data_IF_701967262129
#
_entry.id   IF_701967262129
#
_cell.length_a   1.000
_cell.length_b   1.000
_cell.length_c   1.000
_cell.angle_alpha   90.00
_cell.angle_beta   90.00
_cell.angle_gamma   90.00
#
_symmetry.space_group_name_H-M   'P 1'
#
loop_
_entity.id
_entity.type
_entity.pdbx_description
1 polymer ?
#
# COMPACT_ATOMS: atom_id res chain seq x y z
N UNK A 1 62.69 17.81 -44.93
CA UNK A 1 61.66 16.95 -45.29
C UNK A 1 61.26 16.21 -44.12
N UNK A 2 60.20 16.32 -43.49
CA UNK A 2 59.94 15.39 -42.69
C UNK A 2 58.28 15.43 -42.69
N UNK A 3 57.82 14.04 -42.91
CA UNK A 3 56.27 13.69 -43.16
C UNK A 3 55.48 13.42 -42.25
N UNK A 4 54.95 14.43 -41.66
CA UNK A 4 53.90 13.95 -40.78
C UNK A 4 52.46 13.01 -40.98
N UNK A 5 52.33 12.13 -40.66
CA UNK A 5 51.08 10.79 -40.85
C UNK A 5 50.27 11.96 -39.62
N UNK A 6 48.73 11.99 -40.91
CA UNK A 6 47.57 12.27 -39.63
C UNK A 6 47.05 11.21 -38.87
N UNK A 7 47.15 10.99 -37.50
CA UNK A 7 45.99 9.87 -36.85
C UNK A 7 44.98 10.27 -36.69
N UNK A 8 44.14 9.39 -37.83
CA UNK A 8 42.95 9.11 -37.61
C UNK A 8 42.28 8.99 -36.12
N UNK A 9 41.31 10.16 -35.49
CA UNK A 9 40.87 9.59 -34.58
C UNK A 9 39.10 8.97 -34.93
N UNK A 10 39.14 7.86 -34.23
CA UNK A 10 38.25 7.44 -34.08
C UNK A 10 36.74 8.09 -33.33
N UNK A 11 35.70 8.39 -33.87
CA UNK A 11 34.74 8.99 -32.92
C UNK A 11 33.69 7.92 -32.37
N UNK A 12 33.99 7.88 -31.68
CA UNK A 12 32.90 7.06 -30.53
C UNK A 12 31.70 7.65 -30.57
N UNK A 13 30.65 7.02 -31.22
CA UNK A 13 29.65 7.07 -31.72
C UNK A 13 28.94 6.70 -30.09
N UNK A 14 28.55 7.64 -29.33
CA UNK A 14 27.49 7.81 -28.58
C UNK A 14 26.54 7.13 -29.01
N UNK A 15 25.71 6.33 -29.12
CA UNK A 15 24.49 5.70 -29.33
C UNK A 15 23.73 6.46 -28.11
N UNK A 16 22.63 7.17 -28.37
CA UNK A 16 21.59 7.83 -27.98
C UNK A 16 20.86 6.23 -27.30
N UNK A 17 20.42 6.17 -26.11
CA UNK A 17 19.43 5.22 -25.94
C UNK A 17 18.15 5.39 -26.61
N UNK A 18 18.16 4.25 -27.41
CA UNK A 18 16.64 4.31 -27.94
C UNK A 18 15.62 4.10 -27.17
N UNK A 19 14.84 4.97 -26.93
CA UNK A 19 13.44 5.11 -26.30
C UNK A 19 12.68 3.72 -26.26
N UNK A 20 12.80 3.06 -25.50
CA UNK A 20 12.25 1.96 -25.98
C UNK A 20 10.59 1.89 -26.21
N UNK A 21 10.37 0.78 -26.86
CA UNK A 21 8.30 0.85 -27.21
C UNK A 21 7.69 0.77 -26.33
N UNK A 22 7.47 1.53 -25.49
CA UNK A 22 6.33 1.23 -24.49
C UNK A 22 4.82 0.72 -25.09
N UNK A 23 4.62 0.54 -25.92
CA UNK A 23 3.26 -0.13 -26.28
C UNK A 23 2.91 -1.49 -25.83
N UNK A 24 1.98 -1.38 -24.72
CA UNK A 24 1.54 -2.88 -24.43
C UNK A 24 0.97 -3.23 -25.31
N UNK A 25 1.61 -5.16 -25.33
CA UNK A 25 1.40 -6.20 -25.93
C UNK A 25 0.77 -7.36 -25.39
N UNK A 26 0.87 -7.09 -24.15
CA UNK A 26 0.31 -8.49 -23.21
C UNK A 26 -0.05 -7.75 -21.93
N UNK A 27 -1.09 -8.43 -20.98
CA UNK A 27 -1.37 -8.03 -19.71
C UNK A 27 -2.02 -9.54 -19.21
N UNK A 28 -0.96 -10.07 -18.21
CA UNK A 28 -1.03 -11.34 -17.69
C UNK A 28 -1.36 -11.31 -15.98
N UNK A 29 -2.35 -12.00 -16.02
CA UNK A 29 -2.46 -12.30 -14.25
C UNK A 29 -2.23 -13.75 -14.10
N UNK A 30 -1.79 -14.01 -13.04
CA UNK A 30 -1.11 -14.75 -12.64
C UNK A 30 -1.83 -14.68 -11.01
N UNK A 31 -3.12 -16.00 -10.57
CA UNK A 31 -3.53 -15.92 -9.33
C UNK A 31 -2.61 -16.78 -8.71
N UNK A 32 -2.44 -16.76 -7.19
CA UNK A 32 -1.34 -17.39 -6.36
C UNK A 32 -1.63 -17.30 -4.76
N UNK A 33 -1.79 -18.43 -4.04
CA UNK A 33 -1.98 -18.38 -2.96
C UNK A 33 -0.95 -18.75 -1.64
N UNK A 34 -0.54 -18.19 -0.91
CA UNK A 34 0.35 -18.10 0.10
C UNK A 34 -0.12 -18.60 1.66
N UNK A 35 0.64 -19.30 2.91
CA UNK A 35 0.13 -19.63 4.20
C UNK A 35 0.87 -17.92 4.57
N UNK A 36 -0.26 -17.93 5.28
CA UNK A 36 -0.60 -16.68 6.19
C UNK A 36 -0.99 -17.10 8.33
N UNK A 37 -0.06 -16.93 8.80
CA UNK A 37 -0.05 -17.17 9.75
C UNK A 37 0.19 -15.99 10.98
N UNK A 38 -0.70 -15.53 11.72
CA UNK A 38 -1.04 -14.81 12.80
C UNK A 38 -0.31 -15.14 13.98
N UNK A 39 0.10 -13.90 14.74
CA UNK A 39 0.74 -14.35 16.10
C UNK A 39 -0.41 -14.88 16.93
N UNK A 40 -1.59 -14.84 16.51
CA UNK A 40 -2.98 -15.22 17.32
C UNK A 40 -2.82 -16.91 17.24
N UNK A 41 -1.72 -17.25 15.99
CA UNK A 41 -1.62 -18.71 15.72
C UNK A 41 -2.89 -19.41 15.19
N UNK A 42 -3.28 -17.78 14.62
CA UNK A 42 -4.50 -18.92 13.23
C UNK A 42 -3.84 -18.82 12.20
N UNK A 43 -4.19 -20.10 11.17
CA UNK A 43 -3.47 -19.84 9.66
C UNK A 43 -4.66 -19.86 9.14
N UNK A 44 -4.48 -19.01 7.68
CA UNK A 44 -5.23 -18.36 6.71
C UNK A 44 -4.56 -18.72 5.38
N UNK A 45 -4.80 -18.05 4.39
CA UNK A 45 -4.18 -18.47 3.11
C UNK A 45 -4.55 -16.62 2.83
N UNK A 46 -3.33 -16.40 2.05
CA UNK A 46 -3.25 -14.62 1.28
C UNK A 46 -3.29 -15.48 -0.13
N UNK A 47 -4.45 -14.85 -0.41
CA UNK A 47 -5.14 -15.04 -2.20
C UNK A 47 -4.92 -13.50 -2.44
N UNK A 48 -3.68 -14.12 -3.86
CA UNK A 48 -3.43 -12.46 -4.49
C UNK A 48 -3.22 -12.82 -6.33
N UNK A 49 -3.52 -11.80 -6.91
CA UNK A 49 -3.14 -12.17 -8.49
C UNK A 49 -1.72 -11.23 -8.79
N UNK A 50 -1.12 -12.03 -9.48
CA UNK A 50 -0.32 -11.28 -9.89
C UNK A 50 -0.34 -10.47 -11.12
N UNK A 51 0.19 -9.30 -11.32
CA UNK A 51 -0.48 -8.20 -12.88
C UNK A 51 1.08 -8.11 -13.66
N UNK A 52 1.63 -8.79 -14.85
CA UNK A 52 2.22 -8.54 -15.16
C UNK A 52 1.83 -7.51 -16.18
N UNK A 53 3.00 -6.89 -17.32
CA UNK A 53 2.56 -5.73 -18.43
C UNK A 53 3.64 -6.14 -19.10
N UNK A 54 3.55 -6.21 -20.33
CA UNK A 54 4.39 -6.35 -21.29
C UNK A 54 4.41 -5.58 -22.33
N UNK A 55 5.59 -5.04 -22.63
CA UNK A 55 5.60 -3.83 -23.66
C UNK A 55 6.51 -4.53 -25.31
N UNK A 56 5.71 -3.45 -26.50
CA UNK A 56 6.72 -4.53 -27.88
C UNK A 56 8.13 -4.34 -27.49
N UNK A 57 8.96 -3.53 -26.44
CA UNK A 57 10.53 -2.61 -26.94
C UNK A 57 10.57 -4.14 -25.53
N UNK A 58 10.05 -5.06 -25.06
CA UNK A 58 10.75 -5.94 -24.42
C UNK A 58 10.61 -5.68 -22.55
N UNK A 59 10.22 -4.63 -22.16
CA UNK A 59 10.00 -4.23 -20.59
C UNK A 59 8.45 -5.11 -20.01
N UNK A 60 8.66 -5.42 -19.17
CA UNK A 60 8.19 -6.17 -18.25
C UNK A 60 7.83 -5.39 -17.03
N UNK A 61 6.73 -5.24 -16.53
CA UNK A 61 6.21 -4.28 -15.33
C UNK A 61 5.57 -5.62 -14.44
N UNK A 62 5.40 -5.54 -13.17
CA UNK A 62 4.99 -6.20 -12.31
C UNK A 62 3.87 -5.43 -11.10
N UNK A 63 2.83 -5.63 -10.52
CA UNK A 63 2.42 -5.72 -9.47
C UNK A 63 1.85 -6.27 -8.91
N UNK A 64 1.10 -6.58 -7.28
CA UNK A 64 0.60 -7.36 -6.70
C UNK A 64 -1.27 -6.83 -6.93
N UNK A 65 -2.23 -7.41 -7.00
CA UNK A 65 -3.39 -7.27 -6.95
C UNK A 65 -4.07 -8.23 -5.69
N UNK A 66 -4.12 -7.85 -4.22
CA UNK A 66 -4.85 -8.48 -2.77
C UNK A 66 -6.10 -8.78 -2.82
N UNK A 67 -7.15 -9.77 -3.28
CA UNK A 67 -8.62 -9.51 -3.26
C UNK A 67 -8.77 -9.23 -1.82
N UNK A 68 -10.36 -8.55 -2.05
CA UNK A 68 -11.02 -8.17 -0.48
C UNK A 68 -12.04 -7.94 -0.99
N UNK A 69 -13.09 -9.59 -0.73
CA UNK A 69 -14.51 -9.51 -1.10
C UNK A 69 -15.43 -8.78 -0.15
N UNK A 70 -14.79 -8.55 0.98
CA UNK A 70 -15.70 -7.71 2.07
C UNK A 70 -15.44 -6.34 2.99
N UNK A 71 -14.38 -6.21 1.67
CA UNK A 71 -14.28 -4.77 1.67
C UNK A 71 -14.53 -3.57 0.01
N UNK A 72 -14.19 -4.45 -0.98
CA UNK A 72 -14.42 -3.82 -2.42
C UNK A 72 -15.44 -4.82 -3.23
N UNK A 73 -15.63 -6.16 -2.55
CA UNK A 73 -16.14 -6.98 -3.39
C UNK A 73 -15.69 -7.66 -4.71
N UNK A 74 -14.37 -8.05 -4.09
CA UNK A 74 -13.47 -8.24 -5.20
C UNK A 74 -12.93 -9.47 -4.92
N UNK A 75 -12.63 -10.82 -5.72
CA UNK A 75 -12.06 -11.94 -5.50
C UNK A 75 -10.98 -12.21 -6.50
N UNK A 76 -10.34 -13.27 -6.26
CA UNK A 76 -9.18 -13.75 -6.95
C UNK A 76 -9.68 -14.09 -8.41
N UNK A 77 -10.94 -14.91 -8.63
CA UNK A 77 -11.30 -14.87 -10.09
C UNK A 77 -12.36 -13.55 -10.45
N UNK A 78 -12.75 -12.57 -9.65
CA UNK A 78 -13.57 -11.33 -10.30
C UNK A 78 -12.28 -10.28 -10.83
N UNK A 79 -11.11 -10.31 -10.75
CA UNK A 79 -9.73 -9.62 -10.64
C UNK A 79 -9.59 -10.08 -11.49
N UNK A 80 -8.97 -11.25 -11.98
CA UNK A 80 -8.59 -11.89 -12.91
C UNK A 80 -9.73 -11.92 -14.37
N UNK A 81 -10.56 -11.82 -14.24
CA UNK A 81 -12.03 -11.52 -15.12
C UNK A 81 -11.94 -10.53 -15.64
N UNK A 82 -12.15 -9.17 -14.96
CA UNK A 82 -12.37 -8.15 -15.27
C UNK A 82 -11.19 -7.61 -15.65
N UNK A 83 -9.42 -7.85 -15.55
CA UNK A 83 -8.49 -7.78 -16.12
C UNK A 83 -8.51 -8.53 -17.64
N UNK A 84 -8.46 -9.78 -17.63
CA UNK A 84 -8.42 -10.41 -19.22
C UNK A 84 -9.49 -9.97 -20.00
N UNK A 85 -10.72 -9.69 -19.54
CA UNK A 85 -12.29 -9.64 -20.03
C UNK A 85 -12.44 -7.96 -20.70
N UNK A 86 -12.27 -7.07 -20.24
CA UNK A 86 -12.17 -5.64 -19.91
C UNK A 86 -11.13 -4.87 -20.25
N UNK A 87 -10.24 -4.70 -19.14
CA UNK A 87 -8.77 -3.96 -18.98
C UNK A 87 -7.40 -4.16 -19.82
N UNK A 88 -7.40 -5.08 -19.80
CA UNK A 88 -6.63 -6.10 -21.05
C UNK A 88 -6.79 -5.29 -22.46
N UNK A 89 -7.92 -5.55 -22.97
CA UNK A 89 -8.48 -4.87 -24.61
C UNK A 89 -8.78 -3.55 -24.35
N UNK A 90 -9.03 -2.82 -23.19
CA UNK A 90 -8.65 -1.63 -23.36
C UNK A 90 -7.16 -0.65 -23.12
N UNK A 91 -5.96 -1.49 -22.88
CA UNK A 91 -5.08 -0.98 -22.60
C UNK A 91 -4.23 -1.65 -23.96
N UNK A 92 -4.53 -2.72 -24.57
CA UNK A 92 -3.29 -3.48 -25.44
C UNK A 92 -3.42 -2.21 -26.69
N UNK A 93 -2.22 -1.88 -27.38
CA UNK A 93 -1.20 -1.12 -28.35
C UNK A 93 -1.42 0.15 -27.55
N UNK A 94 -1.71 0.48 -26.91
CA UNK A 94 -1.84 1.91 -25.98
C UNK A 94 -0.20 2.20 -25.51
N UNK A 95 0.66 2.86 -25.70
CA UNK A 95 1.66 3.61 -25.10
C UNK A 95 1.64 3.68 -23.56
N UNK A 96 1.96 2.45 -22.92
CA UNK A 96 2.20 2.96 -21.33
C UNK A 96 2.38 4.37 -20.71
N UNK A 97 2.96 5.28 -21.41
CA UNK A 97 3.20 6.63 -21.38
C UNK A 97 1.76 7.31 -20.88
N UNK A 98 0.58 6.99 -21.56
CA UNK A 98 -0.42 7.30 -21.94
C UNK A 98 -1.34 7.47 -20.64
N UNK A 99 -1.03 7.15 -19.50
CA UNK A 99 -1.48 7.16 -18.33
C UNK A 99 -3.25 7.81 -18.70
N UNK A 100 -3.16 9.20 -18.62
CA UNK A 100 -4.38 9.74 -18.24
C UNK A 100 -5.30 8.86 -19.79
N UNK A 101 -5.32 8.13 -20.99
CA UNK A 101 -5.98 8.25 -21.27
C UNK A 101 -6.65 6.62 -21.02
N UNK A 102 -5.26 5.83 -21.05
CA UNK A 102 -5.71 4.39 -19.50
C UNK A 102 -6.60 4.70 -18.53
N UNK A 103 -6.20 5.54 -17.84
CA UNK A 103 -7.04 5.89 -16.50
C UNK A 103 -8.61 6.25 -16.99
N UNK A 104 -9.17 7.09 -18.56
CA UNK A 104 -10.32 7.26 -18.70
C UNK A 104 -11.12 6.15 -18.69
N UNK A 105 -10.10 5.01 -19.60
CA UNK A 105 -11.07 4.02 -20.24
C UNK A 105 -11.07 3.17 -19.07
N UNK A 106 -10.17 2.69 -18.28
CA UNK A 106 -10.41 1.99 -17.05
C UNK A 106 -11.50 2.35 -16.07
N UNK A 107 -11.69 3.76 -15.96
CA UNK A 107 -12.87 4.10 -14.88
C UNK A 107 -14.50 4.23 -15.77
N UNK A 108 -14.62 3.69 -16.98
CA UNK A 108 -15.34 3.32 -17.20
C UNK A 108 -16.52 2.17 -16.71
N UNK A 109 -15.39 1.22 -15.78
CA UNK A 109 -15.95 0.34 -15.45
C UNK A 109 -15.61 0.63 -13.63
N UNK A 110 -17.26 0.51 -13.12
CA UNK A 110 -17.62 0.73 -11.87
C UNK A 110 -16.67 -0.53 -10.90
N UNK A 111 -16.39 -0.27 -9.55
CA UNK A 111 -15.94 -0.63 -9.09
C UNK A 111 -13.95 -1.23 -9.56
N UNK A 112 -14.15 -2.54 -8.77
CA UNK A 112 -12.77 -2.90 -9.16
C UNK A 112 -11.49 -2.32 -8.91
N UNK A 113 -11.48 -1.73 -7.80
CA UNK A 113 -10.02 -0.91 -7.99
C UNK A 113 -8.71 -1.66 -7.21
N UNK A 114 -8.82 -2.74 -7.50
CA UNK A 114 -7.47 -3.53 -6.59
C UNK A 114 -7.16 -3.99 -8.05
N UNK A 115 -8.08 -4.50 -9.01
CA UNK A 115 -7.42 -5.14 -10.17
C UNK A 115 -7.31 -3.54 -11.46
N UNK A 116 -7.47 -2.30 -10.81
CA UNK A 116 -7.61 -1.00 -11.71
C UNK A 116 -5.92 -0.53 -11.11
N UNK A 117 -5.74 -0.80 -9.24
CA UNK A 117 -4.58 -0.48 -8.88
C UNK A 117 -3.16 -1.39 -9.54
N UNK A 118 -3.29 -2.59 -9.53
CA UNK A 118 -2.41 -3.51 -10.22
C UNK A 118 -2.16 -3.29 -11.66
N UNK A 119 -2.91 -3.02 -12.11
CA UNK A 119 -2.63 -2.21 -13.96
C UNK A 119 -1.43 -1.30 -13.53
N UNK A 120 -2.25 -0.12 -12.99
CA UNK A 120 -1.15 1.33 -12.70
C UNK A 120 -0.07 1.11 -12.18
N UNK A 121 -0.12 0.19 -11.29
CA UNK A 121 1.27 0.13 -10.68
C UNK A 121 2.52 -0.92 -11.65
N UNK A 122 2.29 -1.87 -12.18
CA UNK A 122 2.87 -2.69 -13.02
C UNK A 122 3.38 -1.68 -14.59
N UNK A 123 2.28 -0.31 -15.11
CA UNK A 123 2.44 0.65 -16.02
C UNK A 123 3.76 1.16 -15.78
N UNK A 124 3.35 2.03 -14.14
CA UNK A 124 4.62 2.69 -13.76
C UNK A 124 5.50 2.20 -13.65
N UNK A 125 5.80 0.86 -13.45
CA UNK A 125 6.90 0.11 -13.19
C UNK A 125 7.51 -0.23 -14.36
N UNK A 126 6.99 -0.14 -15.56
CA UNK A 126 7.22 -0.24 -16.78
C UNK A 126 7.95 1.12 -17.06
N UNK A 127 7.33 2.04 -16.70
CA UNK A 127 8.00 3.66 -16.99
C UNK A 127 8.70 3.39 -16.29
N UNK A 128 8.91 3.29 -15.33
CA UNK A 128 10.36 3.63 -14.27
C UNK A 128 11.48 2.74 -15.29
N UNK A 129 11.26 1.65 -15.43
CA UNK A 129 12.12 0.51 -16.45
C UNK A 129 12.61 1.15 -17.54
N UNK A 130 12.08 1.81 -18.39
CA UNK A 130 12.29 2.30 -19.74
C UNK A 130 13.10 4.06 -19.14
N UNK A 131 13.00 4.90 -18.12
CA UNK A 131 13.72 5.87 -17.59
C UNK A 131 15.10 5.50 -17.18
N UNK A 132 14.96 4.34 -16.81
CA UNK A 132 16.19 3.72 -16.37
C UNK A 132 16.33 4.55 -14.59
N UNK A 133 15.34 4.52 -14.26
CA UNK A 133 14.94 5.11 -12.72
C UNK A 133 13.72 4.48 -12.02
N UNK A 134 14.26 4.79 -10.62
CA UNK A 134 13.03 4.08 -9.76
C UNK A 134 11.84 5.02 -10.05
N UNK A 135 10.51 4.37 -9.42
CA UNK A 135 9.47 4.70 -9.46
C UNK A 135 9.15 5.87 -8.40
N UNK A 136 10.00 5.79 -7.35
CA UNK A 136 9.77 6.51 -6.48
C UNK A 136 10.25 8.01 -6.91
N UNK A 137 11.68 8.65 -7.65
CA UNK A 137 11.88 9.10 -8.16
C UNK A 137 11.74 10.15 -8.86
N UNK A 138 10.82 8.85 -9.53
CA UNK A 138 9.37 9.66 -10.83
C UNK A 138 8.53 9.96 -10.56
N UNK A 139 7.67 9.55 -8.78
CA UNK A 139 6.72 10.38 -8.10
C UNK A 139 6.72 11.75 -7.46
N UNK A 140 7.75 11.31 -7.37
CA UNK A 140 8.25 12.49 -5.89
C UNK A 140 9.93 12.93 -5.47
N UNK A 141 10.43 11.73 -5.49
CA UNK A 141 11.95 11.29 -4.95
C UNK A 141 11.90 11.91 -3.73
N UNK A 142 11.21 11.90 -2.15
CA UNK A 142 11.71 13.05 -1.18
C UNK A 142 12.29 11.72 -0.36
N UNK A 143 12.22 10.83 -0.13
CA UNK A 143 12.81 9.78 0.56
C UNK A 143 13.74 8.68 0.15
N UNK A 144 14.47 7.95 0.51
CA UNK A 144 15.03 6.91 0.23
C UNK A 144 14.36 5.47 1.54
N UNK A 145 13.57 6.12 2.33
CA UNK A 145 13.08 4.60 3.30
C UNK A 145 11.65 5.41 3.60
N UNK A 146 10.96 4.10 3.83
CA UNK A 146 10.11 4.59 4.81
C UNK A 146 10.06 3.99 6.14
N UNK A 147 9.14 4.71 7.30
CA UNK A 147 9.36 4.41 8.42
C UNK A 147 7.89 3.19 8.70
N UNK A 148 7.93 2.10 9.41
CA UNK A 148 6.89 0.95 9.59
C UNK A 148 6.35 1.18 10.85
N UNK A 149 4.93 0.92 10.50
CA UNK A 149 4.06 0.43 11.54
C UNK A 149 3.94 -0.39 11.47
N UNK A 150 3.81 -1.58 12.76
CA UNK A 150 3.36 -2.96 12.93
C UNK A 150 1.91 -3.06 13.59
N UNK A 151 1.06 -4.02 12.68
CA UNK A 151 -0.33 -4.32 13.14
C UNK A 151 -0.58 -4.92 13.81
N UNK A 152 -0.75 -5.11 15.21
CA UNK A 152 -1.09 -6.10 16.10
C UNK A 152 -2.73 -6.29 16.05
N UNK A 153 -2.86 -7.39 16.29
CA UNK A 153 -3.89 -8.10 16.00
C UNK A 153 -5.31 -8.14 16.66
N UNK A 154 -6.53 -9.04 16.62
CA UNK A 154 -6.83 -9.33 18.40
C UNK A 154 -6.18 -10.79 19.24
N UNK A 155 -5.62 -10.54 20.39
CA UNK A 155 -5.24 -11.36 21.15
C UNK A 155 -5.39 -10.93 22.58
N UNK A 156 -5.00 -11.73 23.60
CA UNK A 156 -5.23 -11.03 25.19
C UNK A 156 -4.07 -9.99 25.37
N UNK A 157 -3.89 -9.05 26.37
CA UNK A 157 -3.08 -7.51 26.73
C UNK A 157 -1.54 -8.64 26.38
N UNK A 158 -0.93 -9.64 27.08
CA UNK A 158 0.28 -9.95 26.90
C UNK A 158 0.77 -10.57 25.93
N UNK A 159 -0.19 -11.05 25.40
CA UNK A 159 0.61 -12.12 23.93
C UNK A 159 0.74 -10.71 23.07
N UNK A 160 -0.15 -9.56 23.18
CA UNK A 160 -0.10 -7.77 22.36
C UNK A 160 1.22 -7.74 22.84
N UNK A 161 1.85 -7.13 24.03
CA UNK A 161 3.25 -6.68 24.07
C UNK A 161 4.17 -7.48 24.15
N UNK A 162 4.16 -9.03 23.70
CA UNK A 162 5.13 -9.92 23.00
C UNK A 162 5.57 -9.79 22.21
N UNK A 163 4.01 -9.98 21.19
CA UNK A 163 4.45 -9.46 20.13
C UNK A 163 4.81 -8.14 19.78
N UNK A 164 4.45 -7.04 20.55
CA UNK A 164 4.94 -5.85 20.38
C UNK A 164 6.56 -5.77 20.44
N UNK A 165 7.09 -6.13 21.64
CA UNK A 165 8.51 -6.44 22.16
C UNK A 165 9.23 -7.18 20.91
N UNK A 166 8.51 -8.21 20.38
CA UNK A 166 9.57 -9.27 19.70
C UNK A 166 9.72 -8.13 18.33
N UNK A 167 8.73 -7.07 17.53
CA UNK A 167 8.50 -6.56 16.74
C UNK A 167 9.85 -5.35 16.85
N UNK A 168 9.81 -5.00 18.28
CA UNK A 168 10.53 -3.53 18.59
C UNK A 168 11.91 -4.38 18.15
N UNK A 169 12.05 -5.52 18.98
CA UNK A 169 13.83 -6.15 19.27
C UNK A 169 13.93 -6.33 17.78
N UNK A 170 13.25 -6.92 17.17
CA UNK A 170 13.76 -8.00 15.75
C UNK A 170 14.07 -6.83 14.71
N UNK A 171 13.39 -5.91 14.46
CA UNK A 171 13.45 -4.99 13.50
C UNK A 171 12.98 -3.45 13.46
N UNK A 172 12.67 -2.87 15.07
CA UNK A 172 13.43 -1.73 15.81
C UNK A 172 11.97 -1.18 15.27
N UNK A 173 11.14 -1.53 15.57
CA UNK A 173 9.46 -1.17 14.71
C UNK A 173 9.15 -0.33 15.93
N UNK A 174 8.89 1.11 16.33
CA UNK A 174 7.78 2.00 17.41
C UNK A 174 7.39 2.34 17.74
N UNK A 175 6.05 1.99 15.74
CA UNK A 175 4.95 2.32 15.69
C UNK A 175 3.78 1.64 16.00
N UNK A 176 2.71 1.09 16.38
CA UNK A 176 1.67 0.23 16.22
C UNK A 176 0.44 0.81 15.97
N UNK A 177 -0.06 -0.22 15.37
CA UNK A 177 -1.53 -0.35 14.78
C UNK A 177 -2.07 -1.39 15.27
N UNK A 178 -3.13 -0.58 16.60
CA UNK A 178 -3.91 -1.82 17.51
C UNK A 178 -4.99 -1.98 16.94
N UNK A 179 -5.62 -3.43 16.68
CA UNK A 179 -6.89 -3.46 16.43
C UNK A 179 -7.83 -3.65 17.50
N UNK A 180 -8.87 -2.67 17.08
CA UNK A 180 -10.44 -2.76 18.03
C UNK A 180 -11.43 -2.67 17.41
N UNK A 181 -12.86 -3.06 18.29
CA UNK A 181 -13.85 -2.89 17.71
C UNK A 181 -14.41 -4.53 18.13
N UNK A 182 -13.63 -5.03 19.17
CA UNK A 182 -14.21 -6.02 20.29
C UNK A 182 -15.45 -5.77 21.08
N UNK A 183 -16.55 -6.67 21.65
CA UNK A 183 -17.89 -6.44 22.44
C UNK A 183 -17.05 -7.58 23.50
N UNK A 184 -17.07 -6.96 24.57
CA UNK A 184 -17.34 -5.32 25.37
C UNK A 184 -16.14 -4.85 24.76
N UNK A 185 -15.88 -3.45 24.67
CA UNK A 185 -14.77 -2.85 24.28
C UNK A 185 -13.74 -2.73 24.89
N UNK A 186 -14.11 -2.76 26.23
CA UNK A 186 -13.09 -3.23 27.65
C UNK A 186 -11.60 -3.94 27.01
N UNK A 187 -12.13 -4.95 26.60
CA UNK A 187 -11.38 -5.89 25.96
C UNK A 187 -9.95 -4.97 25.12
N UNK A 188 -10.65 -4.10 24.41
CA UNK A 188 -9.39 -3.02 23.46
C UNK A 188 -9.02 -1.69 24.64
N UNK A 189 -9.70 -1.54 25.07
CA UNK A 189 -8.97 -1.02 25.95
C UNK A 189 -7.80 -1.28 26.81
N UNK A 190 -8.32 -2.28 27.55
CA UNK A 190 -6.76 -3.32 28.52
C UNK A 190 -6.20 -3.45 27.28
N UNK A 191 -5.94 -3.82 26.30
CA UNK A 191 -4.93 -4.02 25.55
C UNK A 191 -4.02 -3.13 25.41
N UNK A 192 -4.64 -1.64 24.64
CA UNK A 192 -3.99 -0.52 24.79
C UNK A 192 -3.25 0.00 25.66
N UNK A 193 -4.03 -0.15 26.87
CA UNK A 193 -3.21 0.20 28.62
C UNK A 193 -2.36 -0.68 28.83
N UNK A 194 -2.40 -2.35 28.33
CA UNK A 194 -1.00 -2.71 28.71
C UNK A 194 0.30 -2.24 27.67
N UNK A 195 0.22 -2.04 26.94
CA UNK A 195 0.67 -1.52 25.75
C UNK A 195 1.41 -0.66 26.04
N UNK A 196 0.63 0.89 26.64
CA UNK A 196 1.03 1.88 26.88
C UNK A 196 2.17 1.78 27.78
N UNK A 197 1.44 0.75 29.67
CA UNK A 197 2.20 0.58 30.52
C UNK A 197 3.50 -0.22 30.69
N UNK A 198 3.59 -0.84 29.23
CA UNK A 198 4.70 -1.30 29.68
C UNK A 198 6.15 -0.81 28.48
N UNK A 199 5.36 -0.43 27.63
CA UNK A 199 6.14 0.72 26.92
C UNK A 199 6.60 2.08 26.70
N UNK A 200 5.71 2.87 27.54
CA UNK A 200 5.60 4.50 28.00
C UNK A 200 5.54 5.19 27.14
N UNK A 201 6.61 6.34 26.79
CA UNK A 201 6.50 7.00 25.27
C UNK A 201 7.58 6.28 24.82
N UNK A 202 7.88 5.32 24.81
CA UNK A 202 9.22 4.71 23.63
C UNK A 202 8.44 4.28 22.73
N UNK A 203 6.60 4.23 22.25
CA UNK A 203 6.21 3.23 21.31
C UNK A 203 5.52 4.78 21.10
N UNK A 204 4.85 4.90 19.38
CA UNK A 204 3.63 5.49 18.98
C UNK A 204 2.70 4.33 18.88
N UNK A 205 1.25 4.70 19.36
CA UNK A 205 0.03 4.00 19.45
C UNK A 205 -1.13 4.57 18.43
N UNK A 206 -1.29 4.04 18.05
CA UNK A 206 -2.70 4.37 17.49
C UNK A 206 -3.61 3.19 17.00
N UNK A 207 -5.42 3.38 16.76
CA UNK A 207 -5.98 1.88 16.68
C UNK A 207 -7.04 2.39 15.07
N UNK A 208 -7.08 1.06 15.02
CA UNK A 208 -7.84 0.56 13.94
C UNK A 208 -9.11 -0.07 14.46
N UNK A 209 -10.46 0.28 14.02
CA UNK A 209 -11.31 -0.37 14.68
C UNK A 209 -11.98 -1.23 13.20
N UNK A 210 -11.85 -0.93 11.71
CA UNK A 210 -12.42 -1.59 10.99
C UNK A 210 -13.94 -1.30 10.74
N UNK A 211 -14.20 -0.29 11.75
CA UNK A 211 -15.68 -0.32 11.01
C UNK A 211 -16.84 -1.31 12.19
N UNK A 212 -16.06 -1.37 13.25
CA UNK A 212 -16.52 -2.57 14.52
C UNK A 212 -17.69 -1.70 15.24
N UNK A 213 -17.44 -0.37 15.97
CA UNK A 213 -18.13 -0.14 16.69
C UNK A 213 -19.28 0.75 15.94
N UNK A 214 -20.06 1.01 16.87
CA UNK A 214 -21.30 2.46 16.38
C UNK A 214 -20.65 3.52 17.14
N UNK A 215 -20.86 5.10 16.25
CA UNK A 215 -20.45 6.17 17.01
C UNK A 215 -20.16 6.09 18.31
N UNK A 216 -21.27 5.67 19.22
CA UNK A 216 -22.06 5.92 20.93
C UNK A 216 -20.84 5.10 21.19
N UNK A 217 -19.72 4.13 20.90
CA UNK A 217 -19.71 2.68 21.59
C UNK A 217 -18.25 3.37 21.17
N UNK A 218 -17.59 3.74 20.29
CA UNK A 218 -16.26 4.60 19.95
C UNK A 218 -15.80 5.72 20.36
N UNK A 219 -16.88 6.42 20.85
CA UNK A 219 -16.71 7.71 21.20
C UNK A 219 -16.16 7.23 22.78
N UNK A 220 -17.36 6.16 23.74
CA UNK A 220 -16.78 5.63 24.83
C UNK A 220 -15.60 5.17 25.12
N UNK A 221 -15.52 4.34 24.03
CA UNK A 221 -13.79 3.45 24.23
C UNK A 221 -13.01 4.54 24.07
N UNK A 222 -13.07 5.51 22.62
CA UNK A 222 -11.73 6.59 23.13
C UNK A 222 -11.64 7.25 24.25
N UNK A 223 -12.93 7.44 25.03
CA UNK A 223 -13.02 8.41 26.29
C UNK A 223 -12.27 7.43 27.30
N UNK A 224 -12.43 5.79 27.22
CA UNK A 224 -11.58 5.14 28.42
C UNK A 224 -10.20 4.88 27.88
N UNK A 225 -9.64 5.30 26.64
CA UNK A 225 -8.35 5.32 26.21
C UNK A 225 -7.86 6.85 26.45
N UNK A 226 -8.38 7.37 26.78
CA UNK A 226 -8.19 9.34 26.88
C UNK A 226 -6.51 9.50 27.59
N UNK A 227 -6.31 8.53 27.81
CA UNK A 227 -5.10 8.95 29.03
C UNK A 227 -3.64 8.02 28.40
N UNK A 228 -3.83 7.44 27.36
CA UNK A 228 -2.99 6.42 26.67
C UNK A 228 -2.05 7.12 25.45
N UNK A 229 -2.32 8.56 25.38
CA UNK A 229 -1.74 8.97 24.17
C UNK A 229 -2.26 8.51 22.74
N UNK A 230 -2.87 7.78 22.25
CA UNK A 230 -3.02 7.85 21.25
C UNK A 230 -2.78 8.72 20.12
N UNK A 231 -2.50 8.40 19.12
CA UNK A 231 -2.21 9.43 17.94
C UNK A 231 -3.29 9.51 16.41
N UNK A 232 -4.09 8.21 17.04
CA UNK A 232 -5.38 8.32 15.77
C UNK A 232 -6.11 7.24 15.77
N UNK A 233 -7.10 7.74 15.15
CA UNK A 233 -8.58 6.26 15.46
C UNK A 233 -8.87 6.08 14.30
N UNK A 234 -8.47 5.20 13.70
CA UNK A 234 -8.56 4.29 11.95
C UNK A 234 -10.51 3.88 11.72
N UNK A 235 -10.92 4.62 10.86
CA UNK A 235 -12.45 4.18 10.64
C UNK A 235 -12.82 2.97 11.99
N UNK A 236 -13.38 3.68 13.13
CA UNK A 236 -14.15 2.86 14.18
C UNK A 236 -15.67 2.61 13.81
N UNK A 237 -15.99 3.53 12.91
CA UNK A 237 -17.78 3.04 12.40
C UNK A 237 -17.41 2.78 11.49
N UNK A 238 -19.25 2.42 10.93
CA UNK A 238 -19.56 1.96 9.47
C UNK A 238 -19.17 2.79 8.10
N UNK A 239 -18.63 2.67 7.47
CA UNK A 239 -18.04 3.42 6.18
C UNK A 239 -19.53 4.19 5.68
N UNK A 240 -21.03 3.66 5.84
CA UNK A 240 -21.81 4.38 5.35
C UNK A 240 -22.69 5.13 5.63
N UNK A 241 -22.11 5.26 7.60
CA UNK A 241 -22.83 6.12 8.80
C UNK A 241 -22.05 7.35 8.58
N UNK A 242 -22.51 7.96 8.16
CA UNK A 242 -21.45 9.99 7.38
C UNK A 242 -21.98 10.67 8.24
N UNK A 243 -22.81 10.58 9.27
CA UNK A 243 -23.31 11.07 10.04
C UNK A 243 -22.78 10.81 11.67
N UNK A 244 -22.94 9.60 11.85
CA UNK A 244 -22.47 8.92 13.30
C UNK A 244 -21.02 9.48 13.30
N UNK A 245 -20.04 9.30 12.08
CA UNK A 245 -18.52 9.05 11.88
C UNK A 245 -18.63 11.01 11.90
N UNK A 246 -19.17 11.99 10.91
CA UNK A 246 -18.90 13.38 11.44
C UNK A 246 -18.98 13.78 12.60
N UNK A 247 -20.20 13.08 13.43
CA UNK A 247 -20.68 13.55 15.41
C UNK A 247 -19.36 12.90 15.86
N UNK A 248 -18.89 11.76 15.85
CA UNK A 248 -18.01 11.09 16.26
C UNK A 248 -16.42 11.96 16.44
N UNK A 249 -16.25 12.83 15.16
CA UNK A 249 -15.01 13.25 14.83
C UNK A 249 -15.30 14.59 16.06
N UNK A 250 -16.30 15.31 16.52
CA UNK A 250 -16.62 16.43 17.07
C UNK A 250 -16.86 16.07 18.39
N UNK A 251 -16.56 14.87 18.92
CA UNK A 251 -16.50 14.29 20.23
C UNK A 251 -15.51 13.59 21.05
N UNK A 252 -14.68 13.33 19.37
CA UNK A 252 -12.99 12.67 20.45
C UNK A 252 -12.12 13.44 20.80
N UNK A 253 -11.28 13.46 21.02
CA UNK A 253 -10.11 14.78 21.16
C UNK A 253 -9.20 13.65 20.45
N UNK A 254 -8.75 12.41 19.79
CA UNK A 254 -8.04 11.74 19.25
C UNK A 254 -8.53 12.06 17.57
N UNK A 255 -7.20 12.16 16.48
CA UNK A 255 -7.81 12.87 15.30
C UNK A 255 -7.85 11.49 14.79
N UNK A 256 -9.12 11.26 13.68
CA UNK A 256 -9.96 10.28 13.03
C UNK A 256 -9.55 9.87 11.62
N UNK A 257 -9.54 8.62 11.28
CA UNK A 257 -8.93 8.33 9.71
C UNK A 257 -9.63 7.78 9.22
N UNK A 258 -10.08 8.20 7.74
CA UNK A 258 -11.17 7.52 6.74
C UNK A 258 -10.07 6.74 6.02
N UNK A 259 -10.39 5.19 6.00
CA UNK A 259 -9.80 4.02 5.38
C UNK A 259 -11.05 3.63 4.66
N UNK A 260 -11.91 2.54 4.96
CA UNK A 260 -12.54 2.16 3.96
C UNK A 260 -13.80 2.80 3.35
N UNK A 261 -13.64 4.08 4.04
CA UNK A 261 -14.81 5.15 3.63
C UNK A 261 -14.20 6.20 2.71
N UNK A 262 -12.88 6.18 2.25
CA UNK A 262 -12.81 7.14 1.21
C UNK A 262 -11.87 6.26 0.21
N UNK A 263 -11.82 5.52 -0.69
CA UNK A 263 -11.11 4.82 -1.05
C UNK A 263 -10.94 4.91 -2.58
N UNK A 264 -11.67 5.93 -3.24
CA UNK A 264 -11.67 7.30 -4.39
C UNK A 264 -11.67 8.10 -3.90
N UNK A 265 -10.88 9.31 -5.20
CA UNK A 265 -10.74 10.70 -4.56
C UNK A 265 -12.04 11.38 -4.59
N UNK A 266 -13.10 10.76 -5.02
CA UNK A 266 -14.57 11.56 -5.05
C UNK A 266 -15.29 11.10 -3.36
N UNK A 267 -14.53 9.73 -2.67
CA UNK A 267 -14.85 9.81 -1.28
C UNK A 267 -14.19 10.49 -0.29
N UNK A 268 -12.71 10.56 -0.70
CA UNK A 268 -12.16 12.02 0.10
C UNK A 268 -12.64 12.85 -0.41
N UNK A 269 -12.95 13.34 -1.02
CA UNK A 269 -13.57 15.47 -0.94
C UNK A 269 -15.19 14.94 -0.14
N UNK A 270 -15.72 14.02 -0.22
CA UNK A 270 -16.93 13.32 0.57
C UNK A 270 -16.73 13.88 2.12
N UNK A 271 -15.50 12.97 2.33
CA UNK A 271 -15.02 12.78 3.95
C UNK A 271 -14.62 14.22 4.26
N UNK A 272 -13.93 14.82 4.16
CA UNK A 272 -13.14 15.89 4.05
C UNK A 272 -14.41 16.96 4.24
N UNK A 273 -15.17 17.35 2.95
CA UNK A 273 -15.94 18.48 3.06
C UNK A 273 -16.87 17.99 3.76
N UNK A 274 -17.29 16.62 4.55
CA UNK A 274 -18.73 16.21 5.07
C UNK A 274 -17.85 16.77 6.91
N UNK A 275 -16.73 16.67 6.99
CA UNK A 275 -15.70 16.68 8.52
C UNK A 275 -16.06 15.37 8.93
N UNK A 276 -15.70 14.42 8.48
CA UNK A 276 -16.19 13.01 8.72
C UNK A 276 -15.00 12.17 9.36
N UNK A 277 -13.52 13.16 8.80
CA UNK A 277 -12.68 12.60 9.09
C UNK A 277 -11.53 13.62 9.15
N UNK A 278 -10.43 13.38 9.97
CA UNK A 278 -8.88 14.75 10.42
C UNK A 278 -8.23 14.13 9.30
N UNK A 279 -7.90 12.68 8.97
CA UNK A 279 -7.07 12.11 8.30
C UNK A 279 -7.38 11.14 6.90
N UNK A 280 -6.77 10.95 6.12
CA UNK A 280 -6.82 10.06 5.12
C UNK A 280 -6.14 8.58 4.85
N UNK A 281 -6.58 7.59 4.68
CA UNK A 281 -5.65 5.99 4.59
C UNK A 281 -5.49 6.30 3.10
N UNK A 282 -4.07 5.96 2.58
CA UNK A 282 -3.88 6.06 1.09
C UNK A 282 -3.40 4.04 1.22
N UNK A 283 -4.15 3.59 0.74
CA UNK A 283 -3.32 2.50 0.39
C UNK A 283 -3.22 1.99 -1.67
N UNK A 284 -2.18 1.83 -2.27
CA UNK A 284 -1.69 1.78 -3.16
C UNK A 284 -2.18 0.60 -3.48
N UNK A 285 -2.42 -0.54 -3.30
CA UNK A 285 -2.95 -1.40 -3.53
C UNK A 285 -4.62 -1.36 -4.31
N UNK A 286 -5.55 -0.44 -3.83
CA UNK A 286 -6.75 0.28 -4.18
C UNK A 286 -6.67 1.07 -5.01
N UNK A 287 -6.13 1.87 -5.06
CA UNK A 287 -6.07 3.34 -5.60
C UNK A 287 -4.82 3.69 -6.87
N UNK A 288 -4.13 2.96 -6.79
CA UNK A 288 -2.62 2.99 -7.30
C UNK A 288 -1.91 3.47 -7.40
N UNK A 289 -0.55 3.86 -8.18
CA UNK A 289 -0.06 5.34 -7.68
C UNK A 289 -0.88 6.74 -8.56
N UNK A 290 -1.50 6.80 -9.51
CA UNK A 290 -2.28 7.54 -10.14
C UNK A 290 -3.47 8.16 -9.30
N UNK A 291 -4.37 7.83 -9.02
CA UNK A 291 -5.16 8.03 -7.62
C UNK A 291 -4.42 8.68 -6.01
N UNK A 292 -3.57 7.74 -5.69
CA UNK A 292 -3.26 7.75 -4.57
C UNK A 292 -2.14 9.30 -4.54
N UNK A 293 -1.92 9.47 -5.73
CA UNK A 293 -1.23 11.13 -6.19
C UNK A 293 -2.35 11.94 -6.20
N UNK A 294 -3.63 12.01 -6.73
CA UNK A 294 -4.50 12.05 -6.84
C UNK A 294 -5.24 12.96 -5.40
N UNK A 295 -5.25 12.25 -4.44
CA UNK A 295 -5.69 11.73 -3.24
C UNK A 295 -4.76 12.91 -2.04
N UNK A 296 -3.93 12.38 -2.39
CA UNK A 296 -2.39 13.28 -2.05
C UNK A 296 -2.59 14.54 -2.41
N UNK A 297 -2.37 14.95 -2.95
CA UNK A 297 -2.31 16.45 -3.58
C UNK A 297 -3.76 17.18 -3.65
N UNK A 298 -5.03 16.19 -3.71
CA UNK A 298 -6.16 16.78 -2.67
C UNK A 298 -5.90 17.40 -1.29
N UNK A 299 -5.74 15.94 -0.58
CA UNK A 299 -5.47 16.30 0.88
C UNK A 299 -4.31 17.36 1.59
N UNK A 300 -3.37 17.55 0.49
CA UNK A 300 -2.06 18.35 0.97
C UNK A 300 -2.51 20.18 0.40
N UNK A 301 -3.59 20.32 -0.27
CA UNK A 301 -4.39 21.37 -0.66
C UNK A 301 -5.33 22.10 0.10
N UNK A 302 -6.36 21.14 0.89
CA UNK A 302 -6.79 20.95 2.01
C UNK A 302 -6.06 21.08 3.23
N UNK A 303 -4.97 21.03 3.97
CA UNK A 303 -4.38 20.36 4.98
C UNK A 303 -4.74 19.52 5.48
N UNK A 304 -4.95 18.56 5.04
CA UNK A 304 -5.54 17.26 5.95
C UNK A 304 -4.18 16.06 5.54
N UNK A 305 -4.22 15.58 6.60
CA UNK A 305 -2.77 14.75 6.53
C UNK A 305 -3.42 13.10 6.01
N UNK A 306 -2.34 12.76 5.39
CA UNK A 306 -2.78 11.16 4.89
C UNK A 306 -1.24 10.28 5.60
N UNK A 307 -2.02 8.92 5.58
CA UNK A 307 -1.17 7.65 6.33
C UNK A 307 -1.23 6.57 5.36
N UNK A 308 -0.07 6.10 5.14
CA UNK A 308 -0.25 4.89 4.31
C UNK A 308 -0.18 3.67 5.05
N UNK A 309 -1.69 3.17 4.40
CA UNK A 309 -1.87 1.83 4.82
C UNK A 309 -1.14 0.64 4.03
N UNK A 310 -2.18 -0.65 4.05
CA UNK A 310 -2.19 -1.96 3.89
C UNK A 310 -3.12 -3.17 3.74
N UNK A 311 -3.40 -3.77 2.63
CA UNK A 311 -3.87 -4.46 2.40
C UNK A 311 -3.82 -6.09 2.75
N UNK A 312 -3.05 -6.67 3.40
CA UNK A 312 -2.20 -7.84 3.57
C UNK A 312 -1.56 -7.91 2.17
N UNK A 313 -0.65 -7.17 1.96
CA UNK A 313 0.23 -6.81 0.72
C UNK A 313 1.30 -7.92 1.25
N UNK A 314 2.24 -8.59 -0.10
CA UNK A 314 3.07 -9.42 0.17
C UNK A 314 3.90 -8.68 -0.15
N UNK A 315 5.58 -9.15 -0.32
CA UNK A 315 6.45 -8.18 -0.42
C UNK A 315 6.10 -6.94 -1.76
N UNK A 316 5.55 -7.78 -2.82
CA UNK A 316 5.87 -6.99 -4.01
C UNK A 316 4.53 -5.93 -3.74
N UNK A 317 3.97 -6.47 -3.46
CA UNK A 317 2.84 -4.98 -2.75
C UNK A 317 3.04 -3.68 -1.67
N UNK A 318 3.88 -4.32 -0.69
CA UNK A 318 4.67 -4.00 -0.28
C UNK A 318 6.00 -2.29 -1.02
N UNK A 319 6.51 -3.27 -1.44
CA UNK A 319 7.42 -2.17 -2.42
C UNK A 319 6.57 -1.16 -3.14
N UNK A 320 5.49 -1.66 -3.80
CA UNK A 320 5.06 -0.33 -4.23
C UNK A 320 4.39 0.05 -3.23
N UNK A 321 3.74 0.12 -2.14
CA UNK A 321 3.75 0.86 -0.79
C UNK A 321 4.76 1.46 -0.39
N UNK A 322 5.73 0.97 -0.24
CA UNK A 322 7.45 2.07 0.17
C UNK A 322 7.48 3.05 -1.12
N UNK A 323 7.72 2.83 -1.99
CA UNK A 323 7.78 3.29 -3.37
C UNK A 323 6.88 4.71 -3.92
N UNK A 324 5.54 4.80 -3.23
CA UNK A 324 4.86 5.90 -3.38
C UNK A 324 5.29 6.30 -1.58
N UNK A 325 5.19 5.57 -0.83
CA UNK A 325 5.23 6.60 0.74
C UNK A 325 6.47 7.21 0.53
N UNK A 326 7.45 6.91 0.58
CA UNK A 326 8.52 7.43 0.38
C UNK A 326 8.93 8.73 -0.69
N UNK A 327 7.91 8.86 -1.54
CA UNK A 327 8.18 9.63 -2.49
C UNK A 327 7.91 11.10 -2.37
N UNK A 328 7.11 11.59 -1.14
CA UNK A 328 6.61 12.94 -0.93
C UNK A 328 6.70 13.13 0.85
N UNK A 329 7.07 14.48 0.64
CA UNK A 329 7.01 14.69 2.13
C UNK A 329 5.81 14.46 3.02
N UNK A 330 4.35 14.78 2.96
CA UNK A 330 3.21 14.12 3.90
C UNK A 330 3.12 12.67 3.98
N UNK A 331 3.24 12.16 2.82
CA UNK A 331 3.04 10.38 3.48
C UNK A 331 4.84 9.74 3.87
N UNK A 332 5.87 10.72 4.44
CA UNK A 332 6.84 10.03 5.22
C UNK A 332 6.69 11.01 6.51
N UNK A 333 5.69 11.46 6.86
CA UNK A 333 5.81 11.79 8.48
C UNK A 333 5.13 10.99 9.81
N UNK A 334 4.39 9.62 8.81
CA UNK A 334 3.92 9.08 9.75
C UNK A 334 4.27 7.43 9.16
N UNK A 335 4.33 6.86 10.36
CA UNK A 335 4.76 5.57 9.71
C UNK A 335 3.82 4.98 9.17
N UNK A 336 4.13 3.84 8.01
CA UNK A 336 3.35 3.70 6.91
C UNK A 336 3.15 1.69 8.11
N UNK A 337 1.48 0.89 7.92
CA UNK A 337 1.37 0.51 8.01
C UNK A 337 2.05 -1.15 6.95
N UNK A 338 3.43 -1.36 6.45
CA UNK A 338 4.22 -1.95 5.93
C UNK A 338 4.50 -3.11 6.06
N UNK A 339 4.24 -3.71 7.01
CA UNK A 339 4.86 -4.99 7.81
C UNK A 339 4.01 -6.25 7.65
N UNK A 340 3.08 -5.93 6.90
CA UNK A 340 1.92 -7.30 7.24
C UNK A 340 2.84 -8.46 5.68
N UNK A 341 3.65 -8.56 5.34
CA UNK A 341 4.42 -9.42 5.04
C UNK A 341 5.08 -10.19 5.53
N UNK A 342 5.06 -9.76 6.75
CA UNK A 342 6.18 -10.34 7.99
C UNK A 342 5.10 -11.90 8.31
N UNK A 343 3.48 -11.84 8.60
CA UNK A 343 2.79 -12.59 8.29
C UNK A 343 2.46 -14.30 7.58
N UNK A 344 3.26 -13.96 6.52
CA UNK A 344 3.84 -15.05 5.49
C UNK A 344 4.38 -15.32 5.29
N UNK A 345 4.36 -16.80 5.28
CA UNK A 345 6.02 -17.90 5.46
C UNK A 345 6.84 -17.44 4.60
N UNK A 346 6.21 -17.40 3.37
CA UNK A 346 7.13 -17.20 2.15
C UNK A 346 6.77 -16.00 1.57
N UNK A 347 7.72 -15.79 0.11
CA UNK A 347 7.23 -14.69 -0.67
C UNK A 347 7.46 -14.88 -2.08
N UNK A 348 7.10 -13.68 -2.79
CA UNK A 348 7.41 -14.11 -4.37
C UNK A 348 8.65 -13.54 -4.77
N UNK A 349 9.85 -12.70 -4.31
CA UNK A 349 10.47 -11.73 -4.48
C UNK A 349 12.09 -12.42 -4.40
N UNK A 350 12.97 -12.57 -5.48
CA UNK A 350 14.18 -13.31 -5.23
C UNK A 350 14.93 -12.76 -4.14
N UNK A 351 15.14 -11.59 -4.05
CA UNK A 351 15.57 -10.90 -2.70
C UNK A 351 14.27 -10.19 -1.83
N UNK A 352 13.88 -10.97 -0.53
CA UNK A 352 13.54 -10.79 0.19
C UNK A 352 13.36 -8.91 0.99
N UNK A 353 12.33 -8.30 1.24
CA UNK A 353 12.39 -6.75 1.88
C UNK A 353 12.86 -7.29 3.22
N UNK A 354 13.33 -6.50 3.90
CA UNK A 354 13.96 -6.29 5.26
C UNK A 354 13.34 -5.30 5.72
N UNK A 355 12.94 -5.14 7.15
CA UNK A 355 13.02 -4.09 8.21
C UNK A 355 14.35 -3.94 8.93
N UNK A 356 14.98 -2.93 8.55
CA UNK A 356 16.05 -2.41 9.61
C UNK A 356 15.66 -1.18 10.37
N UNK A 357 16.04 -1.18 11.47
CA UNK A 357 15.79 0.07 12.68
C UNK A 357 14.30 0.76 12.39
N UNK A 358 13.68 -0.19 11.99
CA UNK A 358 12.10 0.49 12.15
C UNK A 358 11.86 1.02 10.42
N UNK A 359 12.41 0.80 9.55
CA UNK A 359 12.44 1.17 8.02
C UNK A 359 12.54 0.52 7.18
N UNK A 360 11.34 0.85 6.04
CA UNK A 360 12.09 0.01 4.84
C UNK A 360 12.94 0.54 3.85
N UNK A 361 14.00 0.13 3.12
CA UNK A 361 14.47 1.11 2.17
C UNK A 361 13.93 1.07 0.76
N UNK A 362 13.36 1.95 0.02
CA UNK A 362 13.37 2.39 -1.92
C UNK A 362 14.49 1.37 -1.85
N UNK A 363 14.22 0.52 -3.67
CA UNK A 363 15.29 -0.22 -4.23
C UNK A 363 15.54 0.78 -5.17
N UNK A 364 17.05 1.07 -5.28
CA UNK A 364 17.25 2.15 -6.17
C UNK A 364 17.50 1.74 -8.04
N UNK A 365 16.99 0.54 -7.70
CA UNK A 365 16.83 -0.41 -9.26
C UNK A 365 15.89 0.51 -9.88
N UNK A 366 15.88 0.70 -11.35
CA UNK A 366 14.36 1.22 -11.94
C UNK A 366 13.28 0.58 -12.13
N UNK A 367 12.09 1.05 -11.90
CA UNK A 367 10.84 0.31 -11.95
C UNK A 367 10.62 0.36 -10.55
N UNK A 368 10.12 -0.90 -9.58
CA UNK A 368 9.88 -0.64 -8.70
C UNK A 368 10.88 -1.17 -8.08
N UNK A 369 11.55 -1.85 -8.89
CA UNK A 369 13.42 -2.30 -8.56
C UNK A 369 13.23 -3.72 -7.67
N UNK A 370 11.80 -4.22 -7.80
CA UNK A 370 12.06 -5.69 -7.68
C UNK A 370 12.21 -7.13 -8.40
N UNK A 371 12.10 -8.35 -8.10
CA UNK A 371 12.19 -9.37 -9.24
C UNK A 371 11.26 -10.08 -8.71
N UNK A 372 10.61 -10.67 -9.20
CA UNK A 372 9.70 -11.85 -9.05
C UNK A 372 10.61 -13.13 -8.99
N UNK A 373 10.40 -14.01 -8.22
CA UNK A 373 10.86 -15.23 -8.36
C UNK A 373 9.96 -16.15 -9.21
N UNK A 374 10.56 -16.72 -10.55
CA UNK A 374 9.20 -17.91 -11.05
C UNK A 374 9.49 -18.72 -10.44
N UNK A 375 10.03 -19.53 -9.89
CA UNK A 375 10.13 -21.14 -9.00
C UNK A 375 8.99 -20.74 -8.54
N UNK A 376 8.94 -20.14 -7.06
CA UNK A 376 8.28 -19.54 -6.26
C UNK A 376 7.07 -19.23 -7.10
N UNK A 377 6.93 -18.51 -7.80
CA UNK A 377 5.47 -18.25 -8.76
C UNK A 377 4.90 -19.47 -8.93
N UNK A 378 5.00 -19.97 -9.71
CA UNK A 378 4.96 -21.23 -10.21
C UNK A 378 4.26 -22.41 -9.44
N UNK A 379 5.36 -22.48 -8.03
CA UNK A 379 4.76 -22.97 -6.82
C UNK A 379 3.89 -22.86 -5.88
N UNK A 380 3.66 -21.57 -5.85
CA UNK A 380 1.83 -20.64 -5.59
C UNK A 380 1.20 -20.58 -6.14
N UNK A 381 0.93 -21.01 -7.55
CA UNK A 381 0.21 -19.93 -8.30
C UNK A 381 -1.11 -21.28 -8.08
N UNK A 382 -2.37 -21.21 -8.92
CA UNK A 382 -3.53 -21.91 -8.64
C UNK A 382 -4.33 -21.65 -10.02
N UNK A 383 -4.81 -22.85 -10.17
CA UNK A 383 -5.64 -22.40 -11.11
C UNK A 383 -7.10 -22.29 -11.28
N UNK A 384 -8.17 -21.25 -11.70
CA UNK A 384 -9.47 -20.67 -11.51
C UNK A 384 -10.50 -21.15 -12.19
#
# INVERSE_FOLDING_TARGET
MTTSTPTSRTSATTSTPGTADLTVTEVETIPYRKPLAFASGSVSVAEHVLVRVRTAGGLVGVAEAPPRPFTYGETQASIVAVIQQIFAPAVLGTDALHREQIHARLRRTVGNPTAKAALDMALWDVIGQAFGRPVTELLGGYSDRMRVSHMLGFADPAAMVDEAERMRSTYGITTFKVKVGRRPFRLDVDVCRALREHFGDAVELYVDGNRGWTPSEAARALDAMADLDLTLAEELCPADDVLGRRWLVRHTAIPTVADESATTPGEVTREILGGSADAISIKTARTGFTDSRRILHQCEGLGVEVVMGNQIDGQLGTACAVAFGSAYDATTRRAGELSNFLDMSDDLLTEPLQIQDGTLAVSGRPGIGVTVDEDKLEHYRVDL
#
